data_IF_996202082915
#
_entry.id   IF_996202082915
#
_cell.length_a   1.000
_cell.length_b   1.000
_cell.length_c   1.000
_cell.angle_alpha   90.00
_cell.angle_beta   90.00
_cell.angle_gamma   90.00
#
_symmetry.space_group_name_H-M   'P 1'
#
loop_
_entity.id
_entity.type
_entity.pdbx_description
1 polymer ?
#
# COMPACT_ATOMS: atom_id res chain seq x y z
N UNK A 1 -30.53 -5.95 3.30
CA UNK A 1 -30.76 -5.70 4.39
C UNK A 1 -31.73 -5.84 4.99
N UNK A 2 -31.83 -6.40 6.51
CA UNK A 2 -32.98 -7.00 7.38
C UNK A 2 -32.88 -5.68 8.68
N UNK A 3 -34.11 -4.96 8.99
CA UNK A 3 -34.18 -3.74 9.73
C UNK A 3 -34.43 -4.27 11.27
N UNK A 4 -33.13 -4.34 12.00
CA UNK A 4 -32.97 -4.98 13.32
C UNK A 4 -33.25 -3.63 14.46
N UNK A 5 -34.11 -3.38 15.77
CA UNK A 5 -34.24 -3.17 16.64
C UNK A 5 -33.19 -3.20 17.50
N UNK A 6 -32.36 -2.22 17.37
CA UNK A 6 -31.46 -2.43 18.58
C UNK A 6 -31.92 -1.71 19.74
N UNK A 7 -31.40 -2.60 20.64
CA UNK A 7 -31.87 -2.60 22.34
C UNK A 7 -31.00 -2.12 22.91
N UNK A 8 -31.17 -1.12 23.95
CA UNK A 8 -29.82 -1.01 24.79
C UNK A 8 -29.12 -2.19 25.73
N UNK A 9 -28.01 -1.84 26.29
CA UNK A 9 -27.29 -3.08 26.84
C UNK A 9 -27.61 -3.04 28.45
N UNK A 10 -28.15 -4.30 28.94
CA UNK A 10 -28.42 -4.13 30.55
C UNK A 10 -27.48 -4.68 31.39
N UNK A 11 -26.14 -5.14 30.66
CA UNK A 11 -25.37 -5.79 31.83
C UNK A 11 -23.87 -5.81 31.00
N UNK A 12 -22.97 -5.26 32.15
CA UNK A 12 -21.29 -5.55 31.56
C UNK A 12 -20.79 -4.59 30.88
N UNK A 13 -19.72 -4.31 30.87
CA UNK A 13 -19.42 -3.39 29.96
C UNK A 13 -18.76 -3.19 28.17
N UNK A 14 -18.61 -2.31 27.26
CA UNK A 14 -18.20 -2.25 26.15
C UNK A 14 -16.72 -3.04 26.14
N UNK A 15 -16.87 -4.06 25.47
CA UNK A 15 -15.54 -4.36 24.76
C UNK A 15 -15.06 -3.50 23.47
N UNK A 16 -15.76 -2.76 22.76
CA UNK A 16 -15.28 -1.88 21.88
C UNK A 16 -14.68 -0.58 22.83
N UNK A 17 -13.81 -0.14 23.11
CA UNK A 17 -12.41 0.74 23.82
C UNK A 17 -12.19 1.69 22.75
N UNK A 18 -11.40 3.09 22.82
CA UNK A 18 -10.83 3.47 21.95
C UNK A 18 -9.47 2.91 21.19
N UNK A 19 -9.20 1.76 22.13
CA UNK A 19 -8.14 0.96 21.12
C UNK A 19 -9.30 -0.14 19.92
N UNK A 20 -10.18 -0.20 19.80
CA UNK A 20 -10.97 -0.65 18.94
C UNK A 20 -11.32 0.06 17.27
N UNK A 21 -11.11 1.54 17.79
CA UNK A 21 -10.90 2.54 16.89
C UNK A 21 -9.63 2.62 15.87
N UNK A 22 -8.53 2.38 16.49
CA UNK A 22 -7.23 2.07 16.04
C UNK A 22 -7.56 0.68 15.51
N UNK A 23 -7.29 -0.42 15.57
CA UNK A 23 -7.82 -1.70 15.53
C UNK A 23 -8.72 -2.09 13.98
N UNK A 24 -9.51 -1.42 14.64
CA UNK A 24 -10.79 -1.31 13.31
C UNK A 24 -10.44 -0.84 12.18
N UNK A 25 -9.77 0.60 12.38
CA UNK A 25 -9.19 1.08 10.97
C UNK A 25 -7.72 0.56 10.13
N UNK A 26 -7.44 -0.50 11.25
CA UNK A 26 -6.30 -1.22 10.62
C UNK A 26 -6.86 -2.50 9.90
N UNK A 27 -7.68 -3.28 10.41
CA UNK A 27 -8.46 -4.09 9.90
C UNK A 27 -9.00 -4.00 8.62
N UNK A 28 -10.07 -2.65 8.62
CA UNK A 28 -10.80 -2.13 7.36
C UNK A 28 -10.04 -2.16 6.27
N UNK A 29 -8.31 -1.29 6.74
CA UNK A 29 -7.50 -1.11 5.80
C UNK A 29 -6.94 -2.35 4.96
N UNK A 30 -6.57 -3.20 5.83
CA UNK A 30 -6.20 -4.76 5.79
C UNK A 30 -7.17 -5.45 4.74
N UNK A 31 -8.62 -5.74 4.98
CA UNK A 31 -9.82 -6.35 4.52
C UNK A 31 -9.90 -5.53 3.00
N UNK A 32 -9.93 -4.67 2.83
CA UNK A 32 -10.04 -3.23 1.79
C UNK A 32 -8.71 -3.83 1.10
N UNK A 33 -7.51 -4.01 1.58
CA UNK A 33 -6.16 -4.29 0.66
C UNK A 33 -6.05 -5.98 0.05
N UNK A 34 -6.36 -6.96 1.09
CA UNK A 34 -6.81 -8.01 0.69
C UNK A 34 -7.49 -8.56 -0.63
N UNK A 35 -8.71 -7.76 -0.14
CA UNK A 35 -9.84 -7.92 -1.13
C UNK A 35 -9.58 -7.35 -2.72
N UNK A 36 -9.01 -6.25 -2.80
CA UNK A 36 -8.46 -5.81 -3.93
C UNK A 36 -7.36 -6.04 -4.77
N UNK A 37 -6.69 -6.11 -4.08
CA UNK A 37 -4.63 -6.40 -4.24
C UNK A 37 -4.21 -7.67 -4.24
N UNK A 38 -5.10 -8.73 -3.24
CA UNK A 38 -4.57 -9.60 -2.48
C UNK A 38 -3.96 -11.13 -3.25
N UNK A 39 -4.76 -10.89 -4.80
CA UNK A 39 -3.95 -11.80 -6.18
C UNK A 39 -3.12 -11.04 -6.51
N UNK A 40 -2.87 -9.52 -6.83
CA UNK A 40 -2.05 -8.46 -7.83
C UNK A 40 -1.39 -7.60 -7.27
N UNK A 41 -0.81 -7.79 -5.98
CA UNK A 41 -0.45 -7.02 -5.12
C UNK A 41 0.89 -5.49 -6.08
N UNK A 42 1.20 -6.15 -7.11
CA UNK A 42 1.91 -5.16 -7.23
C UNK A 42 1.57 -3.70 -8.10
N UNK A 43 0.03 -4.26 -8.61
CA UNK A 43 -0.88 -3.35 -9.28
C UNK A 43 -0.93 -2.05 -7.98
N UNK A 44 -0.98 -2.05 -6.60
CA UNK A 44 -0.54 -0.95 -5.68
C UNK A 44 0.50 -0.33 -5.45
N UNK A 45 1.45 -1.33 -5.11
CA UNK A 45 2.64 -0.90 -4.73
C UNK A 45 3.93 -0.70 -5.84
N UNK A 46 3.90 -1.47 -6.83
CA UNK A 46 4.49 -1.09 -8.35
C UNK A 46 3.93 0.47 -8.62
N UNK A 47 3.11 0.21 -8.94
CA UNK A 47 1.80 2.03 -9.32
C UNK A 47 2.53 2.66 -8.34
N UNK A 48 2.23 2.69 -7.39
CA UNK A 48 2.89 4.28 -6.15
C UNK A 48 4.20 4.54 -5.74
N UNK A 49 4.77 2.94 -6.30
CA UNK A 49 6.32 2.84 -6.21
C UNK A 49 7.16 3.91 -7.23
N UNK A 50 6.29 3.41 -8.65
CA UNK A 50 6.53 4.41 -9.35
C UNK A 50 6.63 5.79 -9.89
N UNK A 51 5.41 5.99 -9.04
CA UNK A 51 4.98 7.66 -9.35
C UNK A 51 6.17 8.17 -8.10
N UNK A 52 6.00 7.70 -7.52
CA UNK A 52 7.21 8.53 -6.08
C UNK A 52 8.58 8.36 -6.80
N UNK A 53 9.20 7.49 -7.30
CA UNK A 53 10.12 7.41 -7.71
C UNK A 53 10.42 7.91 -9.10
N UNK A 54 9.31 8.78 -9.49
CA UNK A 54 9.64 9.53 -10.73
C UNK A 54 9.31 11.28 -10.39
N UNK A 55 8.67 11.12 -9.22
CA UNK A 55 8.56 12.45 -8.36
C UNK A 55 9.43 12.64 -7.89
N UNK A 56 10.47 11.95 -7.39
CA UNK A 56 11.90 12.15 -6.76
C UNK A 56 12.54 12.34 -7.56
N UNK A 57 12.80 11.51 -8.77
CA UNK A 57 13.72 11.74 -10.12
C UNK A 57 13.36 12.78 -10.68
N UNK A 58 11.93 13.60 -10.66
CA UNK A 58 12.39 14.69 -11.40
C UNK A 58 12.45 15.88 -10.77
N UNK A 59 12.83 16.08 -9.48
CA UNK A 59 13.19 16.58 -8.55
C UNK A 59 14.84 16.93 -8.49
N UNK A 60 15.27 15.38 -8.60
CA UNK A 60 16.73 15.28 -8.81
C UNK A 60 17.52 15.63 -10.37
N UNK A 61 16.20 15.87 -11.44
CA UNK A 61 16.52 16.56 -12.69
C UNK A 61 16.77 17.77 -12.21
N UNK A 62 15.21 18.27 -11.69
CA UNK A 62 15.41 19.97 -11.66
C UNK A 62 16.74 20.70 -11.00
N UNK A 63 17.47 19.80 -9.80
CA UNK A 63 17.70 20.19 -9.18
C UNK A 63 19.63 20.24 -9.95
N UNK A 64 20.01 19.02 -10.43
CA UNK A 64 20.90 18.63 -11.55
C UNK A 64 20.73 19.90 -12.69
N UNK A 65 19.77 19.98 -13.01
CA UNK A 65 19.76 21.67 -13.99
C UNK A 65 19.83 22.98 -13.52
N UNK A 66 19.50 22.96 -12.25
CA UNK A 66 19.47 24.16 -11.34
C UNK A 66 21.22 24.35 -11.11
N UNK A 67 22.05 23.21 -10.78
CA UNK A 67 23.07 23.34 -10.39
C UNK A 67 24.15 23.91 -12.09
N UNK A 68 23.86 23.22 -12.49
CA UNK A 68 24.95 22.92 -13.73
C UNK A 68 24.01 24.20 -14.96
N UNK A 69 23.34 24.85 -14.77
CA UNK A 69 23.18 25.66 -15.96
C UNK A 69 22.72 27.01 -14.95
N UNK A 70 22.36 27.11 -14.09
CA UNK A 70 22.04 28.24 -13.53
C UNK A 70 23.47 28.30 -12.02
N UNK A 71 24.47 27.72 -12.16
CA UNK A 71 24.95 27.75 -11.05
C UNK A 71 24.68 28.05 -9.44
N UNK A 72 23.70 27.49 -9.47
CA UNK A 72 23.13 27.07 -8.05
C UNK A 72 24.36 26.45 -7.35
N UNK A 73 24.66 26.89 -6.38
CA UNK A 73 25.49 26.67 -5.03
C UNK A 73 24.81 25.57 -3.80
N UNK A 74 25.01 24.96 -3.42
CA UNK A 74 24.72 24.30 -1.96
C UNK A 74 23.49 23.42 -2.00
N UNK A 75 23.83 22.06 -2.71
CA UNK A 75 22.34 22.10 -2.81
C UNK A 75 22.15 20.77 -1.84
N UNK A 76 23.05 20.37 -0.96
CA UNK A 76 22.60 19.70 0.28
C UNK A 76 21.75 20.26 1.05
N UNK A 77 22.14 21.92 0.97
CA UNK A 77 21.02 22.86 2.24
C UNK A 77 20.11 22.86 1.72
N UNK A 78 19.36 22.28 0.70
CA UNK A 78 18.13 22.48 -0.41
C UNK A 78 17.16 21.37 1.05
N UNK A 79 15.57 21.51 1.81
CA UNK A 79 15.44 20.03 2.42
C UNK A 79 14.74 19.70 0.92
N UNK A 80 14.38 20.41 -0.27
CA UNK A 80 14.06 19.60 -1.39
C UNK A 80 14.71 18.75 -1.97
N UNK A 81 16.06 18.85 -1.67
CA UNK A 81 17.11 17.32 -1.92
C UNK A 81 16.92 16.19 -1.20
N UNK A 82 17.05 16.46 0.00
CA UNK A 82 16.37 15.24 1.09
C UNK A 82 15.29 15.00 0.45
N UNK A 83 14.06 15.27 0.19
CA UNK A 83 12.87 14.71 -0.25
C UNK A 83 12.84 14.07 -1.42
N UNK A 84 13.55 15.00 -2.49
CA UNK A 84 13.57 13.84 -3.66
C UNK A 84 14.57 12.86 -3.50
N UNK A 85 15.44 12.42 -2.66
CA UNK A 85 16.22 11.27 -2.44
C UNK A 85 15.27 10.65 -1.56
N UNK A 86 14.57 10.89 -0.80
CA UNK A 86 13.93 10.17 0.31
C UNK A 86 12.55 9.77 -0.61
N UNK A 87 12.12 10.43 -1.53
CA UNK A 87 11.05 10.15 -2.41
C UNK A 87 11.60 8.77 -3.57
N UNK A 88 12.75 8.43 -4.31
CA UNK A 88 13.13 7.88 -4.85
C UNK A 88 13.36 6.39 -4.18
N UNK A 89 14.02 6.50 -2.66
CA UNK A 89 14.51 5.37 -1.63
C UNK A 89 13.14 4.73 -1.30
N UNK A 90 12.05 5.47 -0.72
CA UNK A 90 10.88 4.81 -0.61
C UNK A 90 9.86 4.32 -1.93
N UNK A 91 10.08 5.38 -3.05
CA UNK A 91 9.57 4.81 -4.34
C UNK A 91 10.20 3.17 -4.83
N UNK A 92 11.30 2.94 -4.77
CA UNK A 92 12.05 2.02 -4.78
C UNK A 92 11.66 0.92 -4.07
N UNK A 93 11.65 1.11 -2.78
CA UNK A 93 11.13 -0.06 -1.97
C UNK A 93 9.91 0.01 -2.13
N UNK A 94 9.05 0.77 -2.03
CA UNK A 94 7.55 0.51 -2.60
C UNK A 94 7.47 -0.67 -3.77
N UNK A 95 8.23 -0.34 -4.68
CA UNK A 95 8.21 -0.87 -6.01
C UNK A 95 8.34 -2.67 -5.48
N UNK A 96 9.63 -2.33 -5.07
CA UNK A 96 10.69 -4.12 -4.59
C UNK A 96 9.31 -4.65 -3.68
N UNK A 97 8.70 -4.35 -2.87
CA UNK A 97 8.22 -4.76 -1.69
C UNK A 97 6.59 -5.33 -2.95
N UNK A 98 6.07 -4.84 -4.01
CA UNK A 98 5.24 -4.93 -4.74
C UNK A 98 5.13 -6.18 -5.40
N UNK A 99 6.43 -6.38 -6.02
CA UNK A 99 7.56 -7.41 -7.10
C UNK A 99 7.72 -8.34 -6.05
N UNK A 100 8.16 -8.34 -4.77
CA UNK A 100 8.29 -9.40 -4.04
C UNK A 100 6.87 -10.32 -3.33
N UNK A 101 5.92 -9.07 -3.39
CA UNK A 101 4.71 -9.66 -2.89
C UNK A 101 3.64 -10.50 -3.60
N UNK A 102 4.13 -9.91 -5.23
CA UNK A 102 3.69 -10.70 -6.32
C UNK A 102 3.90 -12.28 -6.70
N UNK A 103 5.27 -12.09 -6.44
CA UNK A 103 6.14 -13.25 -6.29
C UNK A 103 6.06 -14.27 -5.60
N UNK A 104 5.34 -13.93 -4.09
CA UNK A 104 4.78 -14.93 -2.59
C UNK A 104 3.61 -15.16 -3.35
N UNK A 105 2.54 -14.04 -3.87
CA UNK A 105 1.25 -14.89 -4.04
C UNK A 105 1.28 -15.84 -4.87
N UNK A 106 2.31 -15.68 -5.96
CA UNK A 106 2.07 -16.56 -7.33
C UNK A 106 2.94 -17.84 -6.61
N UNK A 107 3.62 -17.86 -5.97
CA UNK A 107 4.08 -19.35 -5.28
C UNK A 107 3.67 -20.18 -3.97
N UNK A 108 2.15 -19.56 -3.80
CA UNK A 108 1.58 -20.63 -2.85
C UNK A 108 0.50 -21.37 -3.67
N UNK A 109 1.24 -22.77 -2.46
CA UNK A 109 0.41 -23.95 -3.18
C UNK A 109 -0.72 -23.89 -3.18
N UNK A 110 -1.49 -23.54 -2.84
CA UNK A 110 -3.32 -23.33 -2.49
C UNK A 110 -3.60 -22.98 -3.92
N UNK A 111 -3.05 -22.54 -4.48
CA UNK A 111 -3.37 -21.53 -5.78
C UNK A 111 -4.15 -22.40 -6.53
N UNK A 112 -4.58 -23.13 -6.65
CA UNK A 112 -4.75 -24.16 -7.49
C UNK A 112 -6.29 -25.16 -6.62
N UNK A 113 -6.36 -25.28 -5.68
CA UNK A 113 -7.11 -25.62 -4.62
C UNK A 113 -8.56 -24.65 -4.71
N UNK A 114 -9.73 -25.34 -6.19
CA UNK A 114 -10.47 -24.89 -5.91
C UNK A 114 -12.10 -25.59 -5.09
N UNK A 115 -12.55 -25.42 -4.65
CA UNK A 115 -13.82 -25.62 -3.90
C UNK A 115 -14.85 -26.43 -5.40
N UNK A 116 -14.79 -27.71 -5.78
CA UNK A 116 -16.12 -28.08 -6.60
C UNK A 116 -17.33 -28.17 -6.08
N UNK A 117 -18.32 -27.15 -7.17
CA UNK A 117 -19.38 -27.07 -6.03
C UNK A 117 -20.10 -28.01 -6.71
N UNK A 118 -20.45 -28.29 -7.88
CA UNK A 118 -20.95 -29.77 -9.03
C UNK A 118 -20.06 -30.45 -9.75
N UNK A 119 -20.33 -31.41 -9.71
CA UNK A 119 -19.25 -32.59 -10.64
C UNK A 119 -20.48 -32.69 -11.80
N UNK A 120 -20.44 -32.28 -12.67
CA UNK A 120 -21.21 -33.10 -13.88
C UNK A 120 -20.27 -33.95 -14.55
N UNK A 121 -21.00 -35.27 -14.37
CA UNK A 121 -20.62 -36.46 -15.04
C UNK A 121 -21.11 -36.24 -16.32
N UNK A 122 -20.60 -37.05 -17.19
CA UNK A 122 -21.15 -37.52 -18.84
C UNK A 122 -21.92 -38.20 -18.42
#
# INVERSE_FOLDING_TARGET
EKVVHHRERQYGISKFGMERIVKGYLDLLSITFISKFGKRPMHLFGAMGTLLFIAGFAIGIYLAVAKYFFMVYKMTDRPLFYFGLLAMMLGTQLFLTGFLAEMVSRSSSDRNIYHVEKEVGI
#
